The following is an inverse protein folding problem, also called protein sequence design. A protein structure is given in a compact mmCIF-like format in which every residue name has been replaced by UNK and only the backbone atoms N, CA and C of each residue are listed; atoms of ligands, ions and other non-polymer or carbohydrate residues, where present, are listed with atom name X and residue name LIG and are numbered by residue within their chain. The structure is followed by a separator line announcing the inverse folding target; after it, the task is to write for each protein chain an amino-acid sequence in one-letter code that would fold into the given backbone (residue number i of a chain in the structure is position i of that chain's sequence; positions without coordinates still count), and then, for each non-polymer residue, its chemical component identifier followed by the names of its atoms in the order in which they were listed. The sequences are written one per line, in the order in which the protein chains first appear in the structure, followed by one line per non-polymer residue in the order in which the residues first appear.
data_IF_574361254901
#
_entry.id   IF_574361254901
#
_cell.length_a   1.000
_cell.length_b   1.000
_cell.length_c   1.000
_cell.angle_alpha   90.00
_cell.angle_beta   90.00
_cell.angle_gamma   90.00
#
_symmetry.space_group_name_H-M   'P 1'
#
loop_
_entity.id
_entity.type
_entity.pdbx_description
1 polymer ?
#
# COMPACT_ATOMS: atom_id res chain seq x y z
N UNK A 1 20.44 37.16 7.25
CA UNK A 1 20.38 35.67 8.30
C UNK A 1 19.55 34.66 7.48
N UNK A 2 19.33 34.41 6.68
CA UNK A 2 17.88 33.52 6.34
C UNK A 2 18.26 32.44 6.70
N UNK A 3 17.45 32.44 8.09
CA UNK A 3 17.08 31.31 9.13
C UNK A 3 16.32 30.04 8.43
N UNK A 4 16.74 28.75 8.32
CA UNK A 4 15.96 27.97 7.06
C UNK A 4 14.80 27.71 8.25
N UNK A 5 14.86 27.58 9.36
CA UNK A 5 13.37 27.55 9.81
C UNK A 5 12.34 28.86 9.35
N UNK A 6 12.59 30.07 9.18
CA UNK A 6 11.81 30.88 8.64
C UNK A 6 11.81 31.03 7.08
N UNK A 7 12.48 30.43 6.34
CA UNK A 7 11.75 29.60 4.94
C UNK A 7 10.59 28.84 4.73
N UNK A 8 10.57 27.39 6.07
CA UNK A 8 9.57 26.44 6.18
C UNK A 8 8.66 27.36 6.71
N UNK A 9 8.62 28.50 7.80
CA UNK A 9 7.55 28.79 8.13
C UNK A 9 6.65 29.58 6.74
N UNK A 10 7.99 30.50 6.19
CA UNK A 10 6.96 31.31 5.24
C UNK A 10 6.46 30.53 4.09
N UNK A 11 7.01 29.28 3.67
CA UNK A 11 6.68 27.85 2.55
C UNK A 11 5.36 27.79 3.09
N UNK A 12 5.02 26.81 4.25
CA UNK A 12 3.78 26.50 4.83
C UNK A 12 2.57 27.56 4.97
N UNK A 13 3.00 29.32 5.21
CA UNK A 13 1.78 30.19 5.42
C UNK A 13 1.89 30.48 3.90
N UNK A 14 2.87 30.28 2.88
CA UNK A 14 2.21 30.76 1.49
C UNK A 14 1.43 29.67 1.06
N UNK A 15 1.37 27.57 1.18
CA UNK A 15 0.60 26.90 1.23
C UNK A 15 -0.80 26.91 2.19
N UNK A 16 -0.84 27.52 3.21
CA UNK A 16 -1.84 27.89 3.82
C UNK A 16 -2.93 28.78 3.36
N UNK A 17 -2.54 30.09 2.52
CA UNK A 17 -2.94 31.22 1.96
C UNK A 17 -3.25 31.19 0.39
N UNK A 18 -3.03 29.94 0.04
CA UNK A 18 -3.60 29.41 -1.60
C UNK A 18 -2.50 30.12 -2.66
N UNK A 19 -1.49 31.00 -2.03
CA UNK A 19 -0.82 32.02 -3.01
C UNK A 19 0.05 31.47 -4.53
N UNK A 20 -0.23 29.36 -3.84
CA UNK A 20 0.91 29.21 -5.25
C UNK A 20 -0.09 28.13 -6.40
N UNK A 21 -2.05 28.56 -5.81
CA UNK A 21 -2.36 27.78 -6.91
C UNK A 21 -2.69 29.01 -8.30
N UNK A 22 -2.92 28.56 -9.20
CA UNK A 22 -2.94 29.27 -10.36
C UNK A 22 -4.17 29.90 -10.38
N UNK A 23 -4.16 31.25 -10.80
CA UNK A 23 -5.28 32.55 -10.66
C UNK A 23 -6.62 31.42 -11.69
N UNK A 24 -7.76 31.58 -10.72
CA UNK A 24 -8.69 30.44 -11.02
C UNK A 24 -9.22 29.00 -10.86
N UNK A 25 -8.02 28.86 -9.92
CA UNK A 25 -8.04 27.38 -9.21
C UNK A 25 -8.92 27.58 -7.52
N UNK A 26 -10.36 27.51 -8.16
CA UNK A 26 -11.04 27.66 -6.42
C UNK A 26 -10.59 26.11 -5.98
N UNK A 27 -10.28 26.38 -4.23
CA UNK A 27 -9.95 25.26 -4.00
C UNK A 27 -11.08 24.64 -3.26
N UNK A 28 -12.72 25.39 -3.22
CA UNK A 28 -13.62 24.98 -2.60
C UNK A 28 -14.62 24.10 -3.84
N UNK A 29 -14.25 24.10 -5.40
CA UNK A 29 -14.61 23.63 -6.45
C UNK A 29 -14.26 22.22 -6.54
N UNK A 30 -13.05 22.17 -7.27
CA UNK A 30 -11.65 21.27 -7.33
C UNK A 30 -11.93 20.12 -6.73
N UNK A 31 -11.48 20.47 -5.36
CA UNK A 31 -10.97 19.02 -3.92
C UNK A 31 -11.97 18.44 -3.96
N UNK A 32 -12.97 18.68 -3.74
CA UNK A 32 -14.33 17.42 -3.39
C UNK A 32 -14.34 16.52 -4.84
N UNK A 33 -14.63 16.84 -5.45
CA UNK A 33 -14.17 16.11 -7.03
C UNK A 33 -13.01 14.92 -7.00
N UNK A 34 -11.91 15.66 -6.41
CA UNK A 34 -10.72 14.67 -6.32
C UNK A 34 -10.69 13.75 -5.40
N UNK A 35 -11.33 14.36 -4.61
CA UNK A 35 -11.49 13.22 -3.00
C UNK A 35 -12.22 12.04 -3.72
N UNK A 36 -13.63 12.34 -4.06
CA UNK A 36 -14.57 11.30 -5.14
C UNK A 36 -13.94 10.40 -5.54
N UNK A 37 -13.46 10.78 -6.99
CA UNK A 37 -12.57 10.30 -7.17
C UNK A 37 -11.47 9.38 -6.97
N UNK A 38 -10.86 9.85 -5.94
CA UNK A 38 -9.74 9.21 -5.46
C UNK A 38 -10.41 8.07 -4.68
N UNK A 39 -11.51 8.18 -3.45
CA UNK A 39 -11.96 7.37 -3.10
C UNK A 39 -13.25 5.97 -3.75
N UNK A 40 -13.38 6.82 -5.22
CA UNK A 40 -13.99 5.84 -6.13
C UNK A 40 -13.28 4.96 -6.76
N UNK A 41 -11.77 5.33 -6.70
CA UNK A 41 -10.85 4.38 -7.29
C UNK A 41 -10.11 3.58 -6.73
N UNK A 42 -9.71 4.15 -5.54
CA UNK A 42 -9.56 3.09 -3.93
C UNK A 42 -10.70 2.18 -4.25
N UNK A 43 -11.45 2.26 -4.02
CA UNK A 43 -12.53 1.24 -3.43
C UNK A 43 -12.89 0.56 -4.74
N UNK A 44 -12.65 0.48 -6.13
CA UNK A 44 -13.05 -0.06 -7.30
C UNK A 44 -11.76 -0.86 -7.66
N UNK A 45 -10.51 -0.43 -7.01
CA UNK A 45 -9.21 -1.47 -7.75
C UNK A 45 -8.75 -2.25 -6.07
N UNK A 46 -9.90 -1.96 -5.19
CA UNK A 46 -9.34 -3.09 -3.77
C UNK A 46 -10.70 -4.04 -4.61
N UNK A 47 -11.47 -3.85 -5.06
CA UNK A 47 -12.56 -4.97 -5.38
C UNK A 47 -11.81 -5.82 -6.24
N UNK A 48 -11.23 -5.14 -7.36
CA UNK A 48 -10.61 -5.70 -8.53
C UNK A 48 -9.54 -6.88 -7.82
N UNK A 49 -8.55 -6.55 -6.81
CA UNK A 49 -7.56 -7.47 -6.12
C UNK A 49 -8.19 -8.29 -5.61
N UNK A 50 -9.00 -8.27 -5.14
CA UNK A 50 -10.07 -9.75 -4.59
C UNK A 50 -10.35 -10.60 -5.36
N UNK A 51 -10.62 -10.39 -7.04
CA UNK A 51 -11.38 -11.36 -7.64
C UNK A 51 -9.57 -12.06 -8.17
N UNK A 52 -8.45 -10.91 -8.14
CA UNK A 52 -7.33 -11.51 -9.16
C UNK A 52 -6.93 -13.06 -8.20
N UNK A 53 -5.99 -13.88 -8.72
CA UNK A 53 -5.48 -15.05 -8.47
C UNK A 53 -3.94 -14.67 -8.62
N UNK A 54 -3.45 -14.11 -9.93
CA UNK A 54 -2.00 -13.62 -10.31
C UNK A 54 -1.59 -12.59 -9.16
N UNK A 55 -0.62 -13.05 -8.39
CA UNK A 55 0.07 -12.42 -6.91
C UNK A 55 0.52 -10.76 -7.79
N UNK A 56 1.21 -11.05 -8.94
CA UNK A 56 1.12 -9.44 -9.39
C UNK A 56 0.45 -8.58 -9.85
N UNK A 57 -0.56 -9.32 -10.00
CA UNK A 57 -2.57 -8.70 -10.34
C UNK A 57 -2.83 -8.08 -9.34
N UNK A 58 -2.64 -8.87 -8.02
CA UNK A 58 -3.03 -8.59 -6.65
C UNK A 58 -2.62 -7.39 -5.51
N UNK A 59 -1.18 -7.31 -6.27
CA UNK A 59 0.01 -6.58 -6.36
C UNK A 59 -0.27 -5.00 -6.82
N UNK A 60 -0.50 -5.24 -8.12
CA UNK A 60 -0.85 -3.99 -8.85
C UNK A 60 -2.33 -3.30 -8.80
N UNK A 61 -3.23 -3.97 -8.45
CA UNK A 61 -4.26 -3.28 -7.80
C UNK A 61 -4.35 -3.16 -6.76
N UNK A 62 -4.39 -3.43 -5.81
CA UNK A 62 -3.56 -2.50 -4.46
C UNK A 62 -2.88 -1.61 -4.71
N UNK A 63 -1.58 -1.29 -5.46
CA UNK A 63 -1.29 -0.20 -6.21
C UNK A 63 -1.77 0.82 -6.37
N UNK A 64 -3.15 1.26 -7.05
CA UNK A 64 -3.82 1.60 -8.04
C UNK A 64 -5.05 1.86 -6.57
N UNK A 65 -5.23 1.25 -5.85
CA UNK A 65 -6.01 1.76 -4.91
C UNK A 65 -5.75 2.65 -3.56
N UNK A 66 -4.22 2.52 -3.02
CA UNK A 66 -3.58 3.47 -2.40
C UNK A 66 -3.08 4.65 -3.41
N UNK A 67 -2.98 4.26 -4.29
CA UNK A 67 -2.49 6.21 -4.93
C UNK A 67 -4.05 6.59 -5.06
N UNK A 68 -5.38 6.11 -4.87
CA UNK A 68 -6.98 6.49 -4.58
C UNK A 68 -6.73 6.69 -3.12
N UNK A 69 -6.33 6.50 -2.20
CA UNK A 69 -6.20 7.29 -0.66
C UNK A 69 -4.99 8.83 -1.04
N UNK A 70 -3.69 8.69 -1.66
CA UNK A 70 -3.38 9.82 -1.82
C UNK A 70 -3.96 10.52 -2.43
N UNK A 71 -4.99 10.36 -3.65
CA UNK A 71 -6.52 11.24 -3.93
C UNK A 71 -7.17 12.46 -3.10
N UNK A 72 -7.33 11.33 -2.22
CA UNK A 72 -7.86 11.75 -1.32
C UNK A 72 -8.06 12.40 -0.29
N UNK A 73 -6.58 12.35 -0.06
CA UNK A 73 -6.02 13.26 0.66
C UNK A 73 -4.99 14.63 0.25
N UNK A 74 -5.19 14.55 -1.38
CA UNK A 74 -4.97 15.70 -1.88
C UNK A 74 -6.14 16.60 -1.95
N UNK A 75 -7.33 16.08 -2.72
CA UNK A 75 -8.55 16.34 -2.48
C UNK A 75 -9.37 17.08 -1.13
N UNK A 76 -8.93 16.60 -0.25
CA UNK A 76 -9.87 16.88 1.34
C UNK A 76 -8.28 18.25 1.75
N UNK A 77 -7.33 18.39 1.08
CA UNK A 77 -6.04 19.94 1.16
C UNK A 77 -5.13 18.94 2.26
N UNK A 78 -5.73 17.79 2.51
CA UNK A 78 -4.33 17.17 3.26
C UNK A 78 -3.20 16.90 2.44
N UNK A 79 -2.52 17.66 2.37
CA UNK A 79 -1.31 17.25 1.28
C UNK A 79 -0.18 16.62 1.59
N UNK A 80 -0.22 17.18 3.32
CA UNK A 80 1.17 16.51 3.78
C UNK A 80 1.23 14.74 4.42
N UNK A 81 0.04 14.50 5.03
CA UNK A 81 -1.03 13.10 5.00
C UNK A 81 -0.87 12.37 3.37
N UNK A 82 -1.12 12.81 2.75
CA UNK A 82 -0.57 12.54 1.21
C UNK A 82 0.77 11.79 0.87
N UNK A 83 1.32 13.44 1.25
CA UNK A 83 3.07 12.60 1.25
C UNK A 83 3.52 11.66 2.03
N UNK A 84 3.08 11.94 3.30
CA UNK A 84 3.18 10.49 4.27
C UNK A 84 2.86 9.67 3.85
N UNK A 85 1.75 8.88 3.35
CA UNK A 85 1.03 8.45 2.97
C UNK A 85 2.29 7.44 1.25
N UNK A 86 2.35 8.63 0.79
CA UNK A 86 3.50 8.01 -0.67
C UNK A 86 4.74 7.64 -0.04
N UNK A 87 5.40 8.32 0.78
CA UNK A 87 6.56 7.41 1.91
C UNK A 87 6.65 6.27 1.99
N UNK A 88 5.39 6.05 2.76
CA UNK A 88 5.56 4.61 4.01
C UNK A 88 5.20 3.44 2.98
N UNK A 89 4.36 3.86 1.60
CA UNK A 89 3.79 3.25 0.68
C UNK A 89 4.62 2.74 -0.37
N UNK A 90 5.68 3.60 -0.32
CA UNK A 90 7.04 3.26 -1.28
C UNK A 90 7.80 2.06 -0.57
N UNK A 91 7.95 1.68 1.15
CA UNK A 91 8.81 0.99 1.62
C UNK A 91 7.83 -0.16 1.51
N UNK A 92 7.29 -0.62 1.85
CA UNK A 92 5.81 -1.71 1.88
C UNK A 92 5.51 -1.84 0.84
N UNK A 93 5.17 -1.29 -0.66
CA UNK A 93 5.20 -1.73 -1.64
C UNK A 93 6.49 -2.20 -2.56
N UNK A 94 7.16 -1.36 -2.37
CA UNK A 94 8.76 -2.09 -2.70
C UNK A 94 9.32 -3.61 -2.61
N UNK A 95 8.96 -3.79 -0.79
CA UNK A 95 8.56 -5.05 -0.01
C UNK A 95 7.26 -5.82 -0.35
N UNK A 96 6.67 -5.63 -0.89
CA UNK A 96 5.61 -6.56 -1.24
C UNK A 96 5.91 -7.22 -2.86
N UNK A 97 6.14 -6.25 -3.61
CA UNK A 97 7.03 -6.39 -5.37
C UNK A 97 8.30 -7.16 -5.29
N UNK A 98 8.98 -7.37 -4.26
CA UNK A 98 10.57 -7.89 -3.93
C UNK A 98 9.99 -9.17 -3.61
N UNK A 99 9.17 -9.17 -2.73
CA UNK A 99 9.11 -10.72 -1.92
C UNK A 99 8.10 -11.50 -2.71
N UNK A 100 6.77 -10.89 -3.72
CA UNK A 100 6.41 -11.61 -4.92
C UNK A 100 7.48 -12.18 -5.68
N UNK A 101 8.23 -11.03 -5.95
CA UNK A 101 9.37 -11.83 -7.09
C UNK A 101 9.97 -12.81 -6.46
N UNK A 102 10.58 -12.91 -4.99
CA UNK A 102 11.01 -14.03 -4.57
C UNK A 102 10.15 -15.12 -4.58
N UNK A 103 9.00 -15.10 -4.17
CA UNK A 103 8.15 -16.04 -4.45
C UNK A 103 8.03 -17.23 -5.75
N UNK A 104 7.77 -15.93 -6.69
CA UNK A 104 7.71 -16.20 -8.32
C UNK A 104 9.12 -17.18 -8.82
N UNK A 105 10.51 -16.44 -7.86
CA UNK A 105 11.73 -17.24 -8.29
C UNK A 105 11.84 -18.80 -7.76
N UNK A 106 11.20 -18.79 -6.71
CA UNK A 106 11.20 -20.10 -5.37
C UNK A 106 10.32 -21.11 -6.29
N UNK A 107 9.46 -20.60 -6.83
CA UNK A 107 7.91 -21.25 -7.98
C UNK A 107 8.43 -22.00 -9.28
N UNK A 108 9.57 -21.63 -9.84
CA UNK A 108 10.37 -21.60 -11.15
C UNK A 108 9.29 -20.72 -12.22
N UNK A 109 8.85 -19.84 -11.50
CA UNK A 109 8.12 -18.90 -12.65
C UNK A 109 6.53 -18.48 -12.43
N UNK A 110 6.26 -19.42 -11.71
CA UNK A 110 4.38 -19.49 -11.50
C UNK A 110 3.79 -18.19 -10.67
N UNK A 111 3.09 -17.81 -11.41
CA UNK A 111 2.17 -16.08 -10.29
C UNK A 111 0.55 -16.94 -9.71
N UNK A 112 0.46 -17.73 -10.18
CA UNK A 112 -1.28 -18.28 -9.78
C UNK A 112 -0.78 -18.96 -8.42
N UNK A 113 -1.75 -17.87 -7.42
CA UNK A 113 -1.92 -18.18 -5.89
C UNK A 113 -2.95 -19.74 -5.75
N UNK A 114 -3.68 -19.91 -6.64
CA UNK A 114 -4.24 -21.18 -6.43
C UNK A 114 -3.24 -22.72 -7.06
N UNK A 115 -2.27 -22.49 -7.33
CA UNK A 115 -1.35 -23.36 -7.21
C UNK A 115 -0.17 -23.18 -6.48
N UNK A 116 0.16 -22.48 -5.73
CA UNK A 116 1.05 -22.33 -4.26
C UNK A 116 0.19 -23.00 -2.88
N UNK A 117 0.78 -22.80 -2.34
CA UNK A 117 0.25 -23.30 -0.76
C UNK A 117 1.77 -23.99 0.05
N UNK A 118 1.53 -23.63 1.33
CA UNK A 118 2.92 -23.98 2.25
C UNK A 118 3.72 -23.52 2.25
N UNK A 119 4.34 -22.44 1.45
CA UNK A 119 5.49 -22.12 1.31
C UNK A 119 6.21 -21.64 2.63
N UNK A 120 5.48 -21.06 3.45
CA UNK A 120 6.47 -20.57 4.67
C UNK A 120 7.42 -21.64 5.10
N UNK A 121 7.40 -22.78 4.60
CA UNK A 121 8.77 -23.56 5.71
C UNK A 121 9.48 -23.88 4.34
N UNK A 122 9.05 -23.56 3.16
CA UNK A 122 10.58 -23.53 2.27
C UNK A 122 11.24 -22.38 2.00
N UNK A 123 10.70 -21.10 2.28
CA UNK A 123 10.77 -19.92 2.00
C UNK A 123 10.97 -18.81 3.38
N UNK A 124 11.19 -19.13 4.95
CA UNK A 124 11.03 -18.80 5.56
C UNK A 124 11.09 -16.81 5.60
N UNK A 125 12.23 -16.76 5.16
CA UNK A 125 12.63 -15.28 5.31
C UNK A 125 11.35 -14.65 4.13
N UNK A 126 11.43 -14.59 2.73
CA UNK A 126 10.17 -14.18 1.78
C UNK A 126 8.76 -14.30 2.69
N UNK A 127 8.33 -15.36 3.94
CA UNK A 127 7.21 -15.30 4.09
C UNK A 127 7.00 -14.22 5.05
N UNK A 128 8.17 -14.48 6.01
CA UNK A 128 8.18 -13.35 7.39
C UNK A 128 8.21 -11.64 7.32
N UNK A 129 9.24 -11.38 5.64
CA UNK A 129 9.08 -10.14 5.15
C UNK A 129 7.44 -9.52 4.44
N UNK A 130 6.83 -10.78 3.42
CA UNK A 130 5.41 -10.28 2.85
C UNK A 130 4.61 -10.18 4.30
N UNK A 131 4.77 -10.94 4.90
CA UNK A 131 3.45 -10.75 5.80
C UNK A 131 3.58 -9.51 6.76
N UNK A 132 5.00 -8.70 7.37
CA UNK A 132 5.12 -6.94 7.36
C UNK A 132 4.48 -6.53 6.49
N UNK A 133 4.93 -6.88 5.07
CA UNK A 133 4.31 -5.77 4.44
C UNK A 133 2.87 -6.03 4.03
N UNK A 134 2.54 -6.75 4.31
CA UNK A 134 0.76 -6.50 4.07
C UNK A 134 0.05 -6.56 5.63
N UNK A 135 0.76 -6.74 6.91
CA UNK A 135 0.52 -5.78 8.26
C UNK A 135 0.46 -4.49 7.79
N UNK A 136 1.82 -4.31 7.07
CA UNK A 136 1.63 -2.48 6.99
C UNK A 136 1.12 -1.94 5.92
N UNK A 137 0.92 -2.38 4.49
CA UNK A 137 -0.44 -1.91 3.62
C UNK A 137 -1.59 -2.19 4.48
N UNK A 138 -2.19 -2.87 5.50
CA UNK A 138 -3.42 -3.06 5.80
C UNK A 138 -3.45 -2.28 6.65
N UNK A 139 -2.91 -1.31 7.33
CA UNK A 139 -3.08 0.05 8.06
C UNK A 139 -3.15 -0.89 9.59
N UNK A 140 -2.27 -1.94 10.26
CA UNK A 140 -2.44 -1.99 11.30
C UNK A 140 -1.62 -2.17 12.12
N UNK A 141 -1.67 -1.26 13.13
CA UNK A 141 -1.08 -0.77 14.33
C UNK A 141 -0.19 -1.74 15.04
N UNK A 142 1.68 -1.68 14.95
CA UNK A 142 2.30 -0.63 15.23
C UNK A 142 3.39 0.01 13.65
N UNK A 143 2.52 -0.46 12.38
CA UNK A 143 2.97 -0.59 11.02
C UNK A 143 2.88 0.87 10.38
N UNK A 144 4.00 1.23 9.37
CA UNK A 144 3.83 2.78 9.08
C UNK A 144 2.65 3.09 8.35
N UNK A 145 1.98 2.14 7.96
CA UNK A 145 0.77 2.22 7.19
C UNK A 145 -0.12 2.79 7.76
N UNK A 146 -0.41 1.92 9.18
CA UNK A 146 -1.24 2.51 10.09
C UNK A 146 -1.51 4.31 10.08
N UNK A 147 -0.47 4.75 10.47
CA UNK A 147 -0.20 6.45 10.94
C UNK A 147 -0.35 6.87 10.03
N UNK A 148 -0.17 6.85 8.47
CA UNK A 148 -0.33 7.26 7.62
C UNK A 148 -1.46 7.13 6.81
N UNK A 149 -2.25 6.23 6.80
CA UNK A 149 -3.72 6.16 6.44
C UNK A 149 -4.84 6.54 7.48
N UNK A 150 -4.61 6.56 8.66
CA UNK A 150 -5.30 6.99 9.23
C UNK A 150 -5.14 8.56 9.65
N UNK A 151 -4.35 9.23 9.19
CA UNK A 151 -4.06 10.49 9.26
C UNK A 151 -5.03 10.90 7.80
N UNK A 152 -4.80 10.02 6.49
CA UNK A 152 -6.14 10.66 5.66
C UNK A 152 -6.97 10.16 5.60
N UNK A 153 -7.53 9.47 6.46
CA UNK A 153 -9.11 9.17 6.80
C UNK A 153 -9.08 10.13 8.06
N UNK A 154 -8.75 10.37 8.92
CA UNK A 154 -9.25 11.95 10.06
C UNK A 154 -9.37 12.89 9.12
N UNK A 155 -8.21 13.26 8.20
CA UNK A 155 -8.05 14.68 7.33
C UNK A 155 -10.01 14.15 6.74
N UNK A 156 -10.50 13.23 5.96
CA UNK A 156 -11.23 13.14 4.88
C UNK A 156 -12.88 13.55 5.83
N UNK A 157 -13.10 12.84 7.56
CA UNK A 157 -13.59 13.09 8.03
C UNK A 157 -14.01 14.56 9.06
N UNK A 158 -12.75 15.03 9.51
CA UNK A 158 -12.55 16.60 9.92
C UNK A 158 -12.88 17.35 8.91
N UNK A 159 -12.39 17.43 7.57
CA UNK A 159 -12.91 18.42 6.73
C UNK A 159 -14.45 18.43 6.02
N UNK A 160 -15.56 17.48 7.10
CA UNK A 160 -16.60 16.99 6.05
C UNK A 160 -16.69 16.57 5.23
N UNK A 161 -16.23 15.16 4.93
CA UNK A 161 -16.67 14.42 3.76
C UNK A 161 -16.60 13.39 4.57
N UNK A 162 -17.59 12.73 5.22
CA UNK A 162 -18.33 11.65 5.52
C UNK A 162 -18.60 10.25 4.68
N UNK A 163 -18.77 10.63 3.87
CA UNK A 163 -18.88 9.54 2.68
C UNK A 163 -18.02 9.19 2.24
N UNK A 164 -17.08 10.12 1.91
CA UNK A 164 -15.39 9.70 1.48
C UNK A 164 -14.86 9.02 2.43
N UNK A 165 -14.61 9.48 4.20
CA UNK A 165 -14.60 8.36 4.78
C UNK A 165 -14.96 7.00 5.15
N UNK A 166 -15.97 6.93 4.89
CA UNK A 166 -17.14 5.77 5.16
C UNK A 166 -16.27 4.87 3.99
N UNK A 167 -16.35 5.48 2.86
CA UNK A 167 -15.78 4.09 1.58
C UNK A 167 -14.06 4.50 1.65
N UNK A 168 -13.20 4.85 2.22
CA UNK A 168 -12.09 4.54 2.29
C UNK A 168 -12.06 3.90 3.95
N UNK A 169 -12.90 3.84 4.54
CA UNK A 169 -12.30 2.63 5.59
C UNK A 169 -12.60 1.12 5.14
N UNK A 170 -13.95 1.19 4.59
CA UNK A 170 -14.56 0.08 4.05
C UNK A 170 -13.36 -0.73 3.19
N UNK A 171 -12.73 0.27 2.62
CA UNK A 171 -11.49 0.17 1.22
C UNK A 171 -10.23 -0.48 2.05
N UNK A 172 -10.07 0.04 3.43
CA UNK A 172 -9.06 -0.43 4.07
C UNK A 172 -9.17 -1.69 4.29
N UNK A 173 -10.66 -1.93 4.98
CA UNK A 173 -11.39 -3.22 5.19
C UNK A 173 -10.94 -4.73 4.04
N UNK A 174 -11.26 -4.08 2.80
CA UNK A 174 -11.20 -4.82 1.37
C UNK A 174 -9.38 -4.96 1.40
N UNK A 175 -8.41 -4.54 1.72
CA UNK A 175 -7.05 -3.65 1.58
C UNK A 175 -6.91 -5.38 2.03
N UNK A 176 -7.16 -5.21 3.95
CA UNK A 176 -6.49 -5.96 4.76
C UNK A 176 -7.01 -7.66 4.13
N UNK A 177 -7.90 -7.80 3.90
CA UNK A 177 -8.94 -8.79 3.47
C UNK A 177 -8.13 -9.06 2.08
N UNK A 178 -7.92 -8.97 0.95
CA UNK A 178 -7.25 -9.53 -0.32
C UNK A 178 -5.31 -9.43 0.14
N UNK A 179 -4.82 -8.59 0.74
CA UNK A 179 -3.83 -9.48 1.69
C UNK A 179 -3.45 -10.40 2.23
N UNK A 180 -3.93 -10.28 3.23
CA UNK A 180 -4.03 -11.63 3.92
C UNK A 180 -5.00 -12.80 3.23
N UNK A 181 -5.64 -12.94 2.65
CA UNK A 181 -6.04 -13.75 1.72
C UNK A 181 -4.53 -14.04 0.70
N UNK A 182 -4.05 -12.85 -0.08
CA UNK A 182 -2.24 -13.48 -0.86
C UNK A 182 -1.29 -14.11 -0.02
N UNK A 183 -1.41 -13.91 1.42
CA UNK A 183 -0.97 -14.40 2.10
C UNK A 183 -1.02 -15.88 2.79
N UNK A 184 -2.35 -16.33 2.74
CA UNK A 184 -2.71 -17.48 3.01
C UNK A 184 -2.86 -18.05 1.70
N UNK A 185 -3.13 -18.17 0.63
CA UNK A 185 -2.82 -19.05 -0.43
C UNK A 185 -1.47 -19.14 -1.19
N UNK A 186 -0.58 -18.09 -0.58
CA UNK A 186 0.80 -18.71 -1.01
C UNK A 186 1.83 -19.46 -0.13
N UNK A 187 1.21 -19.03 1.41
CA UNK A 187 2.43 -19.38 2.22
C UNK A 187 1.83 -20.50 3.56
N UNK A 188 0.59 -20.66 3.34
CA UNK A 188 -0.20 -20.94 4.37
C UNK A 188 -1.42 -22.38 3.88
N UNK A 189 -2.03 -23.23 4.67
CA UNK A 189 -2.70 -24.18 3.65
C UNK A 189 -1.94 -25.28 3.27
N UNK A 190 -2.55 -26.52 2.47
CA UNK A 190 -1.76 -27.14 1.71
C UNK A 190 -1.16 -26.87 0.40
N UNK A 191 -0.13 -27.61 0.72
CA UNK A 191 0.60 -27.68 -0.96
C UNK A 191 -0.23 -28.21 -2.51
N UNK A 192 -0.44 -26.56 -3.20
CA UNK A 192 -1.13 -26.87 -4.43
C UNK A 192 0.29 -27.34 -5.75
N UNK A 193 1.40 -27.12 -5.72
CA UNK A 193 2.25 -27.23 -6.67
C UNK A 193 2.61 -28.70 -6.70
N UNK A 194 3.30 -28.49 -7.77
CA UNK A 194 3.43 -30.19 -8.81
C UNK A 194 4.83 -30.35 -7.60
N UNK A 195 4.96 -31.64 -8.33
CA UNK A 195 6.24 -32.47 -7.09
C UNK A 195 7.78 -31.86 -7.92
N UNK A 196 7.52 -31.53 -9.58
CA UNK A 196 8.89 -31.03 -9.74
C UNK A 196 9.35 -29.83 -9.26
N UNK A 197 8.19 -28.49 -9.23
CA UNK A 197 8.64 -27.15 -8.52
C UNK A 197 8.84 -27.54 -7.14
N UNK A 198 8.57 -28.55 -6.36
CA UNK A 198 8.71 -28.86 -5.14
C UNK A 198 10.42 -29.11 -4.90
N UNK A 199 10.93 -29.99 -5.47
CA UNK A 199 12.32 -30.00 -5.82
C UNK A 199 13.21 -29.30 -5.75
N UNK A 200 12.32 -28.01 -6.53
CA UNK A 200 13.64 -27.01 -6.78
C UNK A 200 13.31 -25.82 -6.07
N UNK A 201 12.35 -25.96 -5.17
CA UNK A 201 12.23 -24.85 -3.40
C UNK A 201 12.81 -24.71 -3.12
N UNK A 202 13.42 -23.58 -2.54
CA UNK A 202 14.82 -22.93 -1.91
C UNK A 202 14.28 -21.73 -2.00
N UNK A 203 15.24 -20.76 -0.77
CA UNK A 203 15.12 -19.97 -0.24
C UNK A 203 15.82 -18.47 -1.07
N UNK A 204 15.26 -17.38 -1.58
CA UNK A 204 15.95 -16.73 -2.57
C UNK A 204 17.75 -16.36 -1.90
N UNK A 205 18.10 -16.10 -3.03
CA UNK A 205 19.78 -16.20 -2.07
C UNK A 205 19.70 -14.38 -1.64
N UNK A 206 20.99 -14.24 -0.53
CA UNK A 206 20.63 -13.06 0.22
C UNK A 206 20.94 -11.67 -0.58
N UNK A 207 21.29 -11.73 -2.15
CA UNK A 207 21.31 -10.63 -2.94
C UNK A 207 19.43 -10.15 -2.82
N UNK A 208 18.77 -11.29 -2.42
CA UNK A 208 17.57 -10.81 -2.96
C UNK A 208 16.79 -10.58 -1.40
N UNK A 209 16.92 -11.22 -0.29
CA UNK A 209 16.29 -11.64 1.49
C UNK A 209 16.57 -10.40 1.51
N UNK A 210 17.61 -9.79 1.58
CA UNK A 210 18.56 -8.99 2.51
C UNK A 210 18.17 -7.60 1.76
N UNK A 211 17.57 -7.09 0.84
CA UNK A 211 16.74 -5.85 0.76
C UNK A 211 15.78 -6.20 1.03
N UNK A 212 14.83 -7.33 1.34
CA UNK A 212 13.51 -7.79 1.68
C UNK A 212 13.44 -6.91 3.55
N UNK A 213 14.06 -7.96 4.10
CA UNK A 213 14.33 -7.41 5.73
C UNK A 213 15.03 -5.98 6.01
N UNK A 214 16.00 -5.34 5.13
CA UNK A 214 15.68 -4.09 5.19
C UNK A 214 14.06 -3.21 5.00
N UNK A 215 13.78 -3.44 3.91
CA UNK A 215 11.89 -2.66 3.88
C UNK A 215 11.63 -3.00 4.40
N UNK A 216 11.42 -4.29 5.42
CA UNK A 216 10.69 -4.74 5.97
C UNK A 216 10.82 -3.93 7.62
N UNK A 217 12.04 -3.40 7.69
CA UNK A 217 12.29 -2.59 8.88
C UNK A 217 11.92 -1.58 9.08
N UNK A 218 12.20 -0.85 7.41
CA UNK A 218 11.03 0.74 7.21
C UNK A 218 10.41 0.30 7.05
N UNK A 219 9.25 -0.31 7.25
CA UNK A 219 8.27 -0.92 6.95
C UNK A 219 7.30 -0.65 8.30
N UNK A 220 8.11 -0.83 9.35
CA UNK A 220 8.16 -0.34 10.67
C UNK A 220 7.09 0.95 11.32
#
# INVERSE_FOLDING_TARGET
DGNITTGLLRATAYVKDNRLLPRGFDKATAAPDIAVIGAATAFFAATMGIAQTDIKKVLAYSTVSQLGYMFVAVGVGAFTAGIFHLMTHAFFKALLFLGAGSVIHAMSGEQDLLRMGGLRRYIPVTHWTMVVGALAISGIFPFAGFFSKDEILWSAWSSGHPLVWAVGLATAGLTAFYMFRLVSLAFWGSERMDHETKRHLHESPPSMTVPLVILALLSL
#
